data_IF_184749980985
#
_entry.id   IF_184749980985
#
_cell.length_a   1.000
_cell.length_b   1.000
_cell.length_c   1.000
_cell.angle_alpha   90.00
_cell.angle_beta   90.00
_cell.angle_gamma   90.00
#
_symmetry.space_group_name_H-M   'P 1'
#
loop_
_entity.id
_entity.type
_entity.pdbx_description
1 polymer ?
#
# COMPACT_ATOMS: atom_id res chain seq x y z
N UNK A 1 -1.79 9.19 3.00
CA UNK A 1 -1.06 8.54 4.06
C UNK A 1 0.24 7.60 3.59
N UNK A 2 1.16 7.54 4.03
CA UNK A 2 2.35 7.28 3.46
C UNK A 2 2.85 5.69 3.55
N UNK A 3 2.00 5.06 4.80
CA UNK A 3 2.03 3.97 5.33
C UNK A 3 1.13 2.83 4.95
N UNK A 4 1.53 1.52 5.46
CA UNK A 4 0.71 0.41 5.32
C UNK A 4 -0.65 0.17 6.44
N UNK A 5 -0.60 1.75 7.45
CA UNK A 5 -1.67 1.60 8.47
C UNK A 5 -3.11 1.50 8.15
N UNK A 6 -3.74 1.75 6.88
CA UNK A 6 -4.47 1.73 6.25
C UNK A 6 -5.33 0.48 5.87
N UNK A 7 -4.49 -0.70 5.68
CA UNK A 7 -4.39 -1.74 5.31
C UNK A 7 -4.53 -2.57 6.57
N UNK A 8 -4.08 -2.72 7.46
CA UNK A 8 -3.46 -3.21 9.00
C UNK A 8 -4.94 -2.84 10.02
N UNK A 9 -4.86 -1.78 9.93
CA UNK A 9 -5.84 -1.28 11.15
C UNK A 9 -6.90 -0.79 10.63
N UNK A 10 -8.27 -0.26 11.08
CA UNK A 10 -9.49 0.46 11.34
C UNK A 10 -9.53 1.77 11.26
N UNK A 11 -10.45 2.07 10.25
CA UNK A 11 -10.01 3.83 10.24
C UNK A 11 -10.36 3.98 11.56
N UNK A 12 -11.31 3.90 12.37
CA UNK A 12 -11.44 4.52 13.90
C UNK A 12 -10.10 4.21 14.72
N UNK A 13 -8.96 3.22 14.82
CA UNK A 13 -8.02 2.98 15.12
C UNK A 13 -7.21 4.26 15.02
N UNK A 14 -7.02 4.32 13.74
CA UNK A 14 -6.28 5.64 12.87
C UNK A 14 -6.95 6.57 13.24
N UNK A 15 -8.41 7.25 13.02
CA UNK A 15 -8.51 8.20 13.23
C UNK A 15 -8.48 8.45 15.38
N UNK A 16 -8.74 7.52 16.33
CA UNK A 16 -7.94 7.83 17.45
C UNK A 16 -6.40 8.08 17.65
N UNK A 17 -5.61 7.50 17.18
CA UNK A 17 -3.86 7.39 16.95
C UNK A 17 -3.91 8.68 16.26
N UNK A 18 -4.54 9.37 15.61
CA UNK A 18 -4.37 10.65 14.85
C UNK A 18 -4.85 11.90 15.78
N UNK A 19 -6.01 11.99 16.59
CA UNK A 19 -6.66 12.43 17.72
C UNK A 19 -5.38 12.66 18.87
N UNK A 20 -5.41 11.32 19.92
CA UNK A 20 -4.00 10.86 20.74
C UNK A 20 -2.91 11.94 20.34
N UNK A 21 -2.08 11.54 18.83
CA UNK A 21 -0.73 11.98 18.91
C UNK A 21 -1.41 14.07 18.62
N UNK A 22 -2.90 14.54 18.04
CA UNK A 22 -2.75 15.84 17.73
C UNK A 22 -2.88 16.32 19.12
N UNK A 23 -4.00 15.67 19.98
CA UNK A 23 -3.69 16.11 21.28
C UNK A 23 -2.23 16.32 22.03
N UNK A 24 -1.56 15.87 22.01
CA UNK A 24 -0.44 15.17 22.36
C UNK A 24 0.55 17.13 21.80
N UNK A 25 0.84 17.09 20.44
CA UNK A 25 1.60 18.39 19.97
C UNK A 25 0.79 19.43 20.45
N UNK A 26 -0.59 19.64 20.67
CA UNK A 26 -1.27 20.32 20.98
C UNK A 26 -0.33 20.56 22.74
N UNK A 27 0.14 19.71 23.18
CA UNK A 27 0.26 19.98 25.03
C UNK A 27 -1.07 19.24 26.02
N UNK A 28 -1.99 18.75 25.26
CA UNK A 28 -2.89 17.87 26.07
C UNK A 28 -2.99 16.39 26.25
N UNK A 29 -2.62 16.52 27.68
CA UNK A 29 -2.73 15.17 28.29
C UNK A 29 -3.64 14.31 28.07
N UNK A 30 -4.06 13.34 27.64
CA UNK A 30 -5.45 12.58 27.38
C UNK A 30 -4.61 11.43 28.95
N UNK A 31 -5.18 11.31 29.85
CA UNK A 31 -4.81 10.41 30.65
C UNK A 31 -5.24 8.77 30.83
N UNK A 32 -6.69 8.86 29.96
CA UNK A 32 -6.90 7.66 29.33
C UNK A 32 -7.87 7.90 27.85
N UNK A 33 -7.08 7.37 26.76
CA UNK A 33 -7.34 7.30 25.50
C UNK A 33 -8.70 6.23 25.16
N UNK A 34 -8.82 5.17 26.05
CA UNK A 34 -9.93 4.34 26.01
C UNK A 34 -11.27 5.20 26.50
N UNK A 35 -10.95 6.01 27.73
CA UNK A 35 -12.73 6.82 27.81
C UNK A 35 -13.08 7.64 27.28
N UNK A 36 -12.25 7.56 25.63
CA UNK A 36 -13.09 8.81 24.51
C UNK A 36 -13.69 7.41 24.01
N UNK A 37 -13.72 6.80 23.91
CA UNK A 37 -14.35 5.29 22.96
C UNK A 37 -15.00 4.61 23.40
N UNK A 38 -14.88 3.88 24.43
CA UNK A 38 -15.38 2.93 25.78
C UNK A 38 -15.81 3.25 26.39
N UNK A 39 -17.14 3.18 26.86
CA UNK A 39 -17.61 2.89 28.23
C UNK A 39 -17.44 2.25 29.22
N UNK A 40 -17.85 2.90 30.61
CA UNK A 40 -16.80 2.26 32.14
C UNK A 40 -17.38 0.91 31.72
N UNK A 41 -18.06 0.39 31.67
CA UNK A 41 -18.06 -0.77 32.16
C UNK A 41 -17.34 -2.04 30.21
N UNK A 42 -16.91 -1.12 29.74
CA UNK A 42 -16.09 -1.72 28.36
C UNK A 42 -14.56 -1.34 28.72
N UNK A 43 -14.56 -1.39 29.86
CA UNK A 43 -12.83 -0.98 30.37
C UNK A 43 -12.32 -1.84 31.09
N UNK A 44 -11.98 -3.22 30.86
CA UNK A 44 -11.35 -4.33 31.03
C UNK A 44 -9.74 -3.85 30.87
N UNK A 45 -8.98 -3.98 31.79
CA UNK A 45 -7.77 -3.86 32.00
C UNK A 45 -7.06 -4.12 30.31
N UNK A 46 -7.13 -5.36 30.61
CA UNK A 46 -6.91 -6.28 29.28
C UNK A 46 -6.97 -5.84 27.80
N UNK A 47 -8.66 -4.92 27.46
CA UNK A 47 -8.83 -4.18 26.76
C UNK A 47 -8.19 -3.35 26.53
N UNK A 48 -8.30 -2.11 27.64
CA UNK A 48 -7.39 -1.02 27.71
C UNK A 48 -5.49 -1.41 26.95
N UNK A 49 -5.26 -2.45 27.46
CA UNK A 49 -3.54 -2.56 27.16
C UNK A 49 -3.88 -3.37 25.62
N UNK A 50 -4.71 -4.01 25.05
CA UNK A 50 -4.60 -4.04 23.54
C UNK A 50 -4.89 -3.36 22.60
N UNK A 51 -5.37 -1.83 23.07
CA UNK A 51 -5.91 -0.75 22.50
C UNK A 51 -4.68 0.08 22.40
N UNK A 52 -3.79 0.34 23.68
CA UNK A 52 -2.60 0.90 23.93
C UNK A 52 -1.55 0.38 22.97
N UNK A 53 -2.02 -1.22 22.62
CA UNK A 53 -0.72 -1.55 21.63
C UNK A 53 -0.46 -1.27 20.68
N UNK A 54 -2.54 -1.30 20.34
CA UNK A 54 -2.52 -0.55 18.86
C UNK A 54 -2.19 0.68 18.69
N UNK A 55 -2.55 1.15 19.49
CA UNK A 55 -2.45 3.14 18.91
C UNK A 55 -0.70 3.14 18.82
N UNK A 56 0.03 2.44 19.46
CA UNK A 56 1.68 2.40 19.54
C UNK A 56 2.07 1.94 18.19
N UNK A 57 1.74 0.60 17.68
CA UNK A 57 2.15 0.15 16.23
C UNK A 57 1.16 1.34 15.27
N UNK A 58 0.66 2.04 15.62
CA UNK A 58 -0.03 3.08 14.69
C UNK A 58 0.94 4.18 14.84
N UNK A 59 0.92 4.72 15.44
CA UNK A 59 2.25 5.78 15.69
C UNK A 59 4.03 5.55 15.30
N UNK A 60 4.14 3.95 15.49
CA UNK A 60 5.26 3.49 14.91
C UNK A 60 5.64 3.50 13.59
N UNK A 61 4.69 3.14 12.96
CA UNK A 61 4.26 3.65 11.34
C UNK A 61 4.02 4.46 10.75
N UNK A 62 3.50 5.61 11.63
CA UNK A 62 3.84 6.58 11.10
C UNK A 62 4.70 7.65 11.38
N UNK A 63 5.49 7.38 11.95
CA UNK A 63 7.35 7.57 12.20
C UNK A 63 7.89 7.22 11.22
N UNK A 64 7.70 5.52 10.98
CA UNK A 64 8.42 5.13 9.34
C UNK A 64 7.92 5.81 8.74
N UNK A 65 6.72 5.87 8.06
CA UNK A 65 6.61 7.12 6.85
C UNK A 65 6.62 7.97 7.15
N UNK A 66 7.04 9.16 8.27
CA UNK A 66 7.70 10.34 8.13
C UNK A 66 9.08 10.48 8.16
N UNK A 67 9.83 9.35 8.17
CA UNK A 67 11.05 8.92 7.74
C UNK A 67 12.02 10.18 6.88
N UNK A 68 12.79 10.61 7.00
CA UNK A 68 13.71 11.55 5.71
C UNK A 68 14.16 9.99 4.99
N UNK A 69 14.23 10.06 3.50
CA UNK A 69 14.10 9.13 2.51
C UNK A 69 15.91 9.99 2.46
N UNK A 70 16.64 8.86 1.63
CA UNK A 70 17.57 9.52 0.68
C UNK A 70 17.46 9.38 -0.72
N UNK A 71 17.53 10.71 -1.24
CA UNK A 71 17.40 11.03 -2.42
C UNK A 71 18.38 10.81 -3.59
N UNK A 72 19.48 10.18 -2.94
CA UNK A 72 20.79 9.41 -3.92
C UNK A 72 19.99 8.18 -4.15
N UNK A 73 19.64 7.61 -3.10
CA UNK A 73 18.89 6.02 -3.04
C UNK A 73 17.99 6.09 -3.79
N UNK A 74 16.77 6.90 -3.79
CA UNK A 74 15.83 7.48 -4.88
C UNK A 74 16.04 7.27 -6.21
N UNK A 75 17.20 8.57 -6.21
CA UNK A 75 17.25 8.77 -7.46
C UNK A 75 18.27 6.89 -8.50
N UNK A 76 18.96 6.20 -7.78
CA UNK A 76 19.62 5.18 -8.23
C UNK A 76 18.71 4.33 -8.42
N UNK A 77 17.42 3.74 -7.51
CA UNK A 77 16.65 2.19 -7.27
C UNK A 77 15.64 3.46 -8.78
N UNK A 78 15.27 4.37 -9.06
CA UNK A 78 14.63 4.95 -10.20
C UNK A 78 15.19 4.87 -11.36
N UNK A 79 16.69 4.97 -11.72
CA UNK A 79 17.71 4.44 -13.12
C UNK A 79 17.52 2.89 -12.99
N UNK A 80 17.55 2.37 -12.21
CA UNK A 80 17.61 1.11 -11.99
C UNK A 80 16.02 -0.22 -13.03
N UNK A 81 15.06 0.94 -12.04
CA UNK A 81 13.30 0.65 -12.92
C UNK A 81 13.30 1.14 -13.93
N UNK A 82 13.72 2.28 -14.70
CA UNK A 82 13.75 2.53 -16.13
C UNK A 82 14.92 2.02 -16.88
N UNK A 83 15.85 1.43 -16.86
CA UNK A 83 16.55 0.30 -17.41
C UNK A 83 15.62 -1.01 -17.59
N UNK A 84 15.11 -1.45 -16.42
CA UNK A 84 14.54 -2.39 -16.30
C UNK A 84 13.08 -2.49 -17.09
N UNK A 85 12.52 -1.13 -17.55
CA UNK A 85 11.39 -0.86 -18.06
C UNK A 85 11.58 -1.04 -19.73
N UNK A 86 12.93 -0.47 -20.17
CA UNK A 86 13.45 0.00 -21.25
C UNK A 86 13.59 -1.23 -21.63
N UNK A 87 13.81 -2.53 -21.24
CA UNK A 87 14.32 -3.59 -21.91
C UNK A 87 13.06 -4.82 -21.87
N UNK A 88 12.10 -4.63 -20.95
CA UNK A 88 10.39 -5.64 -20.92
C UNK A 88 9.94 -4.41 -22.44
N UNK A 89 9.87 -3.11 -22.79
CA UNK A 89 9.37 -2.80 -23.42
C UNK A 89 9.75 -3.00 -25.17
N UNK A 90 11.01 -3.15 -24.98
CA UNK A 90 11.67 -3.53 -26.50
C UNK A 90 11.62 -5.32 -26.47
N UNK A 91 11.27 -5.90 -25.42
CA UNK A 91 11.21 -7.59 -25.39
C UNK A 91 9.46 -7.67 -26.22
N UNK A 92 8.95 -6.71 -25.25
CA UNK A 92 7.44 -6.57 -25.77
C UNK A 92 7.30 -6.13 -27.28
N UNK A 93 7.83 -4.92 -27.91
CA UNK A 93 8.16 -4.87 -29.38
C UNK A 93 8.50 -6.14 -29.58
N UNK A 94 9.91 -6.38 -30.18
CA UNK A 94 10.24 -7.61 -30.61
C UNK A 94 9.19 -8.70 -30.37
N UNK A 95 8.56 -9.00 -29.46
CA UNK A 95 7.33 -9.91 -29.72
C UNK A 95 6.22 -9.39 -30.42
N UNK A 96 5.56 -8.31 -30.96
CA UNK A 96 4.68 -7.71 -31.30
C UNK A 96 5.51 -8.24 -33.14
N UNK A 97 6.67 -7.76 -33.18
CA UNK A 97 7.27 -7.75 -34.66
C UNK A 97 7.72 -9.27 -35.12
N UNK A 98 7.08 -10.36 -34.41
CA UNK A 98 7.29 -11.53 -34.47
C UNK A 98 6.37 -12.26 -34.97
N UNK A 99 4.70 -11.57 -35.30
CA UNK A 99 3.65 -11.92 -35.49
C UNK A 99 3.71 -11.68 -36.68
N UNK A 100 4.06 -12.77 -37.73
CA UNK A 100 3.72 -12.78 -39.50
C UNK A 100 2.59 -12.47 -39.73
N UNK A 101 1.65 -11.35 -40.37
CA UNK A 101 0.78 -10.45 -41.01
C UNK A 101 0.20 -12.08 -41.99
N UNK A 102 -0.26 -13.07 -41.90
CA UNK A 102 -0.82 -14.26 -42.60
C UNK A 102 -2.09 -13.38 -43.49
N UNK A 103 -1.64 -12.75 -44.25
CA UNK A 103 -3.26 -12.80 -45.35
C UNK A 103 -2.18 -13.33 -46.10
N UNK A 104 -3.38 -14.39 -46.45
CA UNK A 104 -3.91 -15.32 -47.98
C UNK A 104 -4.11 -16.69 -47.52
N UNK A 105 -5.22 -17.09 -47.65
CA UNK A 105 -6.54 -17.36 -48.65
C UNK A 105 -7.50 -18.18 -48.09
N UNK A 106 -8.44 -17.73 -48.15
CA UNK A 106 -9.87 -18.04 -47.99
C UNK A 106 -10.21 -18.77 -49.45
N UNK A 107 -9.82 -20.18 -49.88
CA UNK A 107 -10.82 -20.35 -51.43
C UNK A 107 -10.56 -21.93 -51.07
N UNK A 108 -11.39 -22.44 -51.16
CA UNK A 108 -11.79 -23.91 -52.00
C UNK A 108 -10.81 -24.70 -51.77
N UNK A 109 -11.52 -26.26 -51.14
CA UNK A 109 -11.44 -27.28 -51.81
C UNK A 109 -12.51 -28.23 -50.54
N UNK A 110 -13.64 -27.84 -51.01
CA UNK A 110 -14.58 -29.28 -50.74
C UNK A 110 -14.64 -29.48 -52.21
N UNK A 111 -14.29 -30.83 -52.54
CA UNK A 111 -15.06 -31.96 -53.48
C UNK A 111 -13.75 -33.24 -52.77
N UNK A 112 -14.57 -34.21 -52.89
CA UNK A 112 -13.93 -35.65 -53.36
C UNK A 112 -14.19 -36.57 -52.00
N UNK A 113 -15.41 -37.23 -51.90
CA UNK A 113 -15.58 -38.78 -51.96
C UNK A 113 -16.48 -38.75 -51.08
N UNK A 114 -17.93 -39.10 -52.01
CA UNK A 114 -18.25 -40.63 -52.47
C UNK A 114 -18.07 -41.39 -52.21
#
# INVERSE_FOLDING_TARGET
MLTDAPLLFTPGQLALAALRSGFHKAGIKIQNPAALVLSPDEQPEETVHKLAAVLRSIDELGALGSATLDLEEIAAIDRRVKACRAVLSETSRKAAKGKPSGKSGTKEAIAAKA
#
